data_IF_538734403278
#
_entry.id   IF_538734403278
#
_cell.length_a   1.000
_cell.length_b   1.000
_cell.length_c   1.000
_cell.angle_alpha   90.00
_cell.angle_beta   90.00
_cell.angle_gamma   90.00
#
_symmetry.space_group_name_H-M   'P 1'
#
loop_
_entity.id
_entity.type
_entity.pdbx_description
1 polymer ?
#
# COMPACT_ATOMS: atom_id res chain seq x y z
N UNK A 1 -10.87 -15.78 1.72
CA UNK A 1 -9.70 -16.67 1.98
C UNK A 1 -8.77 -16.74 3.12
N UNK A 2 -8.62 -17.47 4.00
CA UNK A 2 -7.47 -17.41 4.81
C UNK A 2 -6.33 -16.64 4.46
N UNK A 3 -5.62 -15.90 5.01
CA UNK A 3 -4.46 -14.60 4.63
C UNK A 3 -3.24 -15.72 4.80
N UNK A 4 -2.35 -15.97 3.96
CA UNK A 4 -1.12 -16.26 4.40
C UNK A 4 -0.09 -15.61 5.41
N UNK A 5 -0.75 -14.74 5.66
CA UNK A 5 0.21 -13.52 6.69
C UNK A 5 -0.67 -13.84 7.92
N UNK A 6 -1.63 -14.40 8.17
CA UNK A 6 -1.91 -14.45 9.96
C UNK A 6 -3.32 -14.00 9.56
N UNK A 7 -4.01 -13.92 10.67
CA UNK A 7 -5.45 -13.55 11.42
C UNK A 7 -5.49 -12.65 11.44
N UNK A 8 -6.61 -11.80 10.55
CA UNK A 8 -7.75 -10.45 10.72
C UNK A 8 -8.24 -10.84 12.17
N UNK A 9 -8.20 -9.54 12.70
CA UNK A 9 -9.22 -9.01 13.43
C UNK A 9 -10.40 -8.21 13.40
N UNK A 10 -11.68 -7.89 13.90
CA UNK A 10 -12.80 -7.47 13.08
C UNK A 10 -13.65 -6.76 14.94
N UNK A 11 -13.82 -5.40 14.41
CA UNK A 11 -14.43 -5.20 15.81
C UNK A 11 -16.51 -6.02 15.52
N UNK A 12 -16.90 -5.89 16.44
CA UNK A 12 -18.56 -5.96 16.16
C UNK A 12 -19.06 -4.48 15.45
N UNK A 13 -20.09 -5.45 14.48
CA UNK A 13 -21.00 -4.48 13.59
C UNK A 13 -21.55 -2.93 14.19
N UNK A 14 -21.58 -3.28 15.75
CA UNK A 14 -22.13 -1.69 16.80
C UNK A 14 -20.83 -1.12 16.30
N UNK A 15 -20.29 -1.06 16.25
CA UNK A 15 -18.67 -0.23 16.39
C UNK A 15 -18.30 0.02 14.73
N UNK A 16 -17.48 1.46 14.69
CA UNK A 16 -16.69 1.64 13.59
C UNK A 16 -15.99 0.80 12.60
N UNK A 17 -16.55 0.90 11.26
CA UNK A 17 -16.08 -0.54 10.38
C UNK A 17 -15.17 0.42 9.70
N UNK A 18 -14.33 -0.07 9.21
CA UNK A 18 -13.22 0.06 8.14
C UNK A 18 -13.62 0.36 6.67
N UNK A 19 -13.17 1.52 6.25
CA UNK A 19 -14.02 2.18 4.99
C UNK A 19 -12.78 1.69 3.43
N UNK A 20 -12.42 0.72 3.94
CA UNK A 20 -11.61 0.15 2.79
C UNK A 20 -11.51 -1.42 3.09
N UNK A 21 -10.59 -2.40 2.25
CA UNK A 21 -10.42 -3.27 2.73
C UNK A 21 -9.22 -3.60 3.83
N UNK A 22 -9.08 -3.48 5.26
CA UNK A 22 -8.07 -3.86 6.28
C UNK A 22 -8.94 -4.42 7.04
N UNK A 23 -8.22 -4.64 8.18
CA UNK A 23 -8.72 -5.39 9.08
C UNK A 23 -8.71 -4.50 10.25
N UNK A 24 -9.16 -4.69 11.30
CA UNK A 24 -9.03 -3.47 13.03
C UNK A 24 -7.56 -3.87 13.56
N UNK A 25 -7.25 -5.12 13.50
CA UNK A 25 -5.98 -5.94 13.49
C UNK A 25 -5.75 -6.76 13.10
N UNK A 26 -3.97 -7.41 12.84
CA UNK A 26 -3.96 -8.60 12.79
C UNK A 26 -2.94 -9.06 13.26
N UNK A 27 -2.84 -10.72 13.35
CA UNK A 27 -1.71 -11.43 14.92
C UNK A 27 -1.05 -12.27 13.40
N UNK A 28 0.39 -12.29 13.79
CA UNK A 28 1.08 -13.32 13.06
C UNK A 28 1.48 -14.38 13.40
N UNK A 29 1.69 -15.65 12.35
CA UNK A 29 2.48 -16.35 12.84
C UNK A 29 3.37 -16.77 13.72
N UNK A 30 3.44 -17.24 14.82
CA UNK A 30 5.13 -17.36 15.79
C UNK A 30 6.01 -17.47 15.02
N UNK A 31 6.17 -18.51 13.70
CA UNK A 31 6.92 -18.82 12.76
C UNK A 31 7.83 -18.16 11.91
N UNK A 32 7.14 -17.07 11.82
CA UNK A 32 7.49 -15.88 10.59
C UNK A 32 8.47 -14.93 10.72
N UNK A 33 9.09 -14.45 9.90
CA UNK A 33 10.36 -13.41 9.55
C UNK A 33 9.67 -12.08 9.05
N UNK A 34 9.77 -11.13 9.39
CA UNK A 34 9.57 -9.84 8.93
C UNK A 34 10.28 -8.84 8.02
N UNK A 35 9.84 -8.24 6.90
CA UNK A 35 10.59 -7.48 5.75
C UNK A 35 9.99 -6.56 5.93
N UNK A 36 10.77 -5.23 6.27
CA UNK A 36 10.93 -4.38 6.48
C UNK A 36 10.94 -3.59 4.95
N UNK A 37 9.78 -2.86 4.27
CA UNK A 37 9.81 -2.29 2.84
C UNK A 37 9.95 -0.99 3.33
N UNK A 38 10.82 0.05 2.62
CA UNK A 38 10.84 1.83 3.01
C UNK A 38 9.70 2.22 2.00
N UNK A 39 9.63 3.42 2.36
CA UNK A 39 8.59 4.22 1.63
C UNK A 39 8.89 4.51 0.13
N UNK A 40 7.78 3.75 -0.34
CA UNK A 40 8.02 3.50 -2.29
C UNK A 40 6.95 4.20 -2.59
N UNK A 41 7.37 4.95 -3.80
CA UNK A 41 6.59 5.76 -4.60
C UNK A 41 6.25 5.44 -5.98
N UNK A 42 6.03 6.06 -6.67
CA UNK A 42 5.54 5.71 -8.63
C UNK A 42 6.15 5.82 -9.27
N UNK A 43 7.50 5.79 -9.04
CA UNK A 43 8.83 6.51 -9.46
C UNK A 43 9.77 5.33 -10.29
N UNK A 44 9.86 5.58 -11.90
CA UNK A 44 10.75 4.25 -12.23
C UNK A 44 11.82 4.50 -12.49
N UNK A 45 12.66 3.34 -12.91
CA UNK A 45 14.19 3.48 -13.11
C UNK A 45 14.91 4.65 -13.77
N UNK A 46 13.94 5.04 -14.57
CA UNK A 46 14.73 6.04 -15.86
C UNK A 46 14.49 7.17 -15.36
N UNK A 47 13.99 7.49 -14.12
CA UNK A 47 13.65 8.86 -13.50
C UNK A 47 12.04 9.69 -13.38
N UNK A 48 11.27 8.64 -14.52
CA UNK A 48 9.77 9.85 -14.52
C UNK A 48 9.10 8.86 -13.81
N UNK A 49 7.56 9.15 -13.46
CA UNK A 49 6.48 8.82 -12.69
C UNK A 49 5.77 8.28 -12.95
N UNK A 50 4.96 7.70 -13.01
CA UNK A 50 3.66 6.89 -13.33
C UNK A 50 2.72 7.50 -12.47
N UNK A 51 1.86 7.68 -13.77
CA UNK A 51 0.30 9.07 -13.37
C UNK A 51 0.97 10.33 -12.77
N UNK A 52 1.86 11.19 -13.32
CA UNK A 52 2.55 12.28 -13.41
C UNK A 52 2.20 12.67 -15.28
N UNK A 53 1.99 13.96 -15.37
CA UNK A 53 2.10 14.66 -16.65
C UNK A 53 2.71 15.96 -16.20
N UNK A 54 3.65 16.17 -16.54
CA UNK A 54 4.37 17.82 -16.62
C UNK A 54 3.84 18.41 -17.63
N UNK A 55 2.94 19.49 -17.27
CA UNK A 55 2.24 20.56 -17.98
C UNK A 55 3.44 21.64 -18.78
N UNK A 56 3.01 21.97 -19.64
CA UNK A 56 3.96 23.31 -20.56
C UNK A 56 4.53 24.59 -19.46
N UNK A 57 3.35 25.05 -18.27
CA UNK A 57 4.00 25.55 -17.62
C UNK A 57 5.02 25.19 -16.23
N UNK A 58 5.03 23.98 -16.31
CA UNK A 58 6.18 22.97 -15.55
C UNK A 58 5.12 22.89 -14.17
N UNK A 59 3.66 22.52 -14.04
CA UNK A 59 3.15 22.00 -12.89
C UNK A 59 3.02 20.91 -13.42
N UNK A 60 2.33 19.67 -12.41
CA UNK A 60 2.24 18.08 -12.73
C UNK A 60 0.70 18.05 -12.52
N UNK A 61 -0.06 17.41 -13.41
CA UNK A 61 -1.24 16.71 -13.59
C UNK A 61 -0.78 15.60 -12.60
N UNK A 62 -1.80 15.46 -11.80
CA UNK A 62 -0.82 13.92 -11.17
C UNK A 62 -2.37 12.89 -11.02
N UNK A 63 -2.90 11.54 -10.93
CA UNK A 63 -3.32 10.36 -11.08
C UNK A 63 -2.98 9.55 -9.99
N UNK A 64 -3.71 9.76 -8.56
CA UNK A 64 -3.60 9.21 -7.51
C UNK A 64 -3.90 7.56 -7.59
N UNK A 65 -4.70 7.26 -8.55
CA UNK A 65 -5.03 6.04 -8.51
C UNK A 65 -4.01 5.04 -9.59
N UNK A 66 -3.29 5.31 -10.59
CA UNK A 66 -2.46 5.35 -11.15
C UNK A 66 -1.35 4.99 -10.47
N UNK A 67 -0.96 6.18 -9.77
CA UNK A 67 0.62 6.19 -8.74
C UNK A 67 0.12 5.09 -7.62
N UNK A 68 -0.73 4.80 -7.19
CA UNK A 68 -1.11 3.64 -5.93
C UNK A 68 -0.71 2.32 -6.56
N UNK A 69 -1.57 2.34 -7.94
CA UNK A 69 -1.40 1.10 -8.58
C UNK A 69 0.25 0.82 -9.05
N UNK A 70 1.52 1.74 -9.21
CA UNK A 70 2.40 1.60 -9.77
C UNK A 70 3.60 1.12 -8.36
N UNK A 71 2.99 2.23 -7.35
CA UNK A 71 3.52 1.91 -5.50
C UNK A 71 3.49 0.63 -5.53
N UNK A 72 2.33 0.25 -5.72
CA UNK A 72 1.57 -1.17 -5.31
C UNK A 72 2.53 -2.65 -6.05
N UNK A 73 2.91 -2.02 -7.63
CA UNK A 73 3.23 -3.18 -7.86
C UNK A 73 5.06 -3.11 -7.70
N UNK A 74 5.58 -1.65 -7.37
CA UNK A 74 6.65 -1.64 -6.99
C UNK A 74 7.36 -2.47 -5.56
N UNK A 75 6.34 -2.12 -4.74
CA UNK A 75 6.61 -2.97 -3.16
C UNK A 75 6.12 -4.26 -3.50
N UNK A 76 5.79 -5.04 -4.57
CA UNK A 76 5.32 -6.49 -4.91
C UNK A 76 6.81 -7.01 -5.29
N UNK A 77 7.56 -6.05 -6.15
CA UNK A 77 8.79 -6.28 -6.84
C UNK A 77 9.79 -6.14 -5.69
N UNK A 78 10.16 -5.52 -4.90
CA UNK A 78 10.55 -5.69 -3.58
C UNK A 78 10.37 -7.01 -2.50
N UNK A 79 9.75 -7.16 -2.66
CA UNK A 79 9.31 -8.32 -1.73
C UNK A 79 9.44 -9.79 -2.67
N UNK A 80 9.53 -10.01 -3.89
CA UNK A 80 9.44 -11.13 -4.55
C UNK A 80 11.26 -10.84 -4.44
N UNK A 81 11.73 -9.94 -5.09
CA UNK A 81 13.57 -10.21 -5.29
C UNK A 81 13.76 -10.50 -3.76
N UNK A 82 13.43 -9.81 -2.82
CA UNK A 82 13.86 -10.10 -1.61
C UNK A 82 13.72 -11.86 -0.75
N UNK A 83 12.73 -12.15 -1.57
CA UNK A 83 12.33 -13.47 -1.10
C UNK A 83 12.86 -14.56 -2.04
N UNK A 84 13.30 -14.64 -2.79
CA UNK A 84 13.23 -15.20 -4.02
C UNK A 84 12.31 -15.72 -4.64
N UNK A 85 10.99 -14.48 -5.08
CA UNK A 85 9.79 -15.33 -5.55
C UNK A 85 8.58 -15.89 -4.52
N UNK A 86 9.14 -15.84 -3.29
CA UNK A 86 8.39 -16.77 -2.10
C UNK A 86 7.07 -16.39 -2.02
N UNK A 87 6.91 -14.77 -1.76
CA UNK A 87 6.03 -14.01 -0.92
C UNK A 87 6.01 -13.03 -2.78
N UNK A 88 4.73 -12.83 -2.39
CA UNK A 88 4.56 -10.92 -2.92
C UNK A 88 3.24 -10.40 -1.86
N UNK A 89 2.63 -9.53 -2.61
CA UNK A 89 1.57 -8.49 -2.06
C UNK A 89 0.88 -9.24 -0.37
N UNK A 90 0.48 -10.56 -1.00
CA UNK A 90 -0.34 -11.33 -0.31
C UNK A 90 0.31 -11.58 1.37
N UNK A 91 1.53 -11.05 1.20
CA UNK A 91 2.65 -11.43 2.78
C UNK A 91 2.57 -9.68 3.19
N UNK A 92 2.29 -9.01 2.73
CA UNK A 92 1.68 -7.71 3.30
C UNK A 92 0.93 -7.39 4.54
N UNK A 93 1.47 -7.10 6.14
CA UNK A 93 0.33 -7.44 7.34
C UNK A 93 0.27 -5.80 7.75
N UNK A 94 1.20 -4.82 7.73
CA UNK A 94 0.86 -3.97 8.58
C UNK A 94 1.65 -2.51 6.67
N UNK A 95 0.50 -1.59 6.51
CA UNK A 95 0.93 -0.40 5.92
C UNK A 95 0.61 0.58 5.99
N UNK A 96 1.49 1.98 5.97
CA UNK A 96 1.05 3.30 6.32
C UNK A 96 1.09 3.88 4.70
N UNK A 97 0.37 4.81 4.67
CA UNK A 97 0.28 5.09 3.32
C UNK A 97 -0.12 6.73 3.92
N UNK A 98 0.65 7.34 2.62
CA UNK A 98 1.15 9.08 2.84
C UNK A 98 0.38 9.67 1.73
N UNK A 99 -0.72 10.56 1.94
CA UNK A 99 -1.12 10.97 0.66
C UNK A 99 -0.69 12.57 0.96
N UNK A 100 -0.69 13.43 -0.25
CA UNK A 100 -0.46 15.32 -0.07
C UNK A 100 -2.47 15.70 0.33
N UNK A 101 -3.02 15.23 -0.40
CA UNK A 101 -4.25 15.43 -0.14
C UNK A 101 -5.26 14.32 -0.25
N UNK A 102 -5.98 14.42 1.26
CA UNK A 102 -7.04 13.33 1.47
C UNK A 102 -8.98 13.73 0.02
N UNK A 103 -8.81 14.37 -0.79
CA UNK A 103 -9.48 14.09 -1.52
C UNK A 103 -8.78 12.93 -2.61
N UNK A 104 -7.72 12.74 -2.76
CA UNK A 104 -7.25 11.37 -3.61
C UNK A 104 -7.61 9.98 -2.56
N UNK A 105 -8.37 10.13 -1.49
CA UNK A 105 -8.85 8.97 -0.92
C UNK A 105 -9.45 7.97 -1.20
N UNK A 106 -10.78 8.47 -2.10
CA UNK A 106 -11.47 7.36 -2.92
C UNK A 106 -10.43 6.15 -3.86
N UNK A 107 -9.39 7.51 -5.07
CA UNK A 107 -8.62 6.83 -6.19
C UNK A 107 -8.02 5.70 -5.49
N UNK A 108 -6.70 6.11 -4.32
CA UNK A 108 -6.26 4.88 -3.77
C UNK A 108 -6.65 4.29 -3.13
N UNK A 109 -7.93 4.16 -2.91
CA UNK A 109 -8.63 3.16 -1.88
C UNK A 109 -9.14 1.88 -2.91
N UNK A 110 -9.49 2.53 -4.34
CA UNK A 110 -10.26 1.49 -5.42
C UNK A 110 -8.82 0.82 -6.06
N UNK A 111 -7.73 1.30 -6.28
CA UNK A 111 -6.79 0.58 -6.54
C UNK A 111 -6.40 -0.19 -5.16
N UNK A 112 -6.20 -0.25 -4.29
CA UNK A 112 -6.07 -0.71 -3.15
C UNK A 112 -7.15 -2.23 -3.27
N UNK A 113 -8.22 -1.65 -2.78
CA UNK A 113 -9.00 -2.81 -2.77
C UNK A 113 -9.18 -3.89 -4.47
N UNK A 114 -8.42 -3.74 -4.95
CA UNK A 114 -7.90 -4.67 -6.15
C UNK A 114 -6.63 -5.44 -5.69
N UNK A 115 -6.09 -5.02 -5.19
CA UNK A 115 -4.92 -5.90 -4.83
C UNK A 115 -5.15 -6.43 -3.51
N UNK A 116 -6.26 -6.43 -2.31
CA UNK A 116 -7.02 -7.49 -1.38
C UNK A 116 -8.15 -7.34 -1.66
N UNK A 117 -9.33 -7.86 -2.68
CA UNK A 117 -10.42 -8.03 -2.41
C UNK A 117 -11.47 -8.54 -1.44
N UNK A 118 -10.58 -8.76 -0.37
CA UNK A 118 -11.15 -9.38 1.01
C UNK A 118 -10.35 -8.75 1.84
N UNK A 119 -11.27 -8.09 2.68
CA UNK A 119 -11.18 -7.44 4.14
C UNK A 119 -10.47 -7.93 4.53
N UNK A 120 -10.56 -9.10 5.08
CA UNK A 120 -9.86 -10.26 5.70
C UNK A 120 -8.04 -11.10 5.23
N UNK A 121 -8.35 -10.88 4.00
CA UNK A 121 -6.96 -10.83 3.46
C UNK A 121 -6.30 -9.76 3.43
N UNK A 122 -6.81 -8.62 3.81
CA UNK A 122 -5.57 -7.22 3.70
C UNK A 122 -4.85 -6.77 5.11
N UNK A 123 -3.94 -6.13 4.80
CA UNK A 123 -3.13 -5.52 5.69
C UNK A 123 -3.74 -4.87 6.75
N UNK A 124 -3.67 -5.25 7.84
CA UNK A 124 -3.87 -3.46 8.89
C UNK A 124 -3.16 -2.41 8.29
N UNK A 125 -3.65 -1.27 8.18
CA UNK A 125 -3.51 0.22 7.37
C UNK A 125 -3.51 1.72 8.27
N UNK A 126 -2.44 2.26 8.28
CA UNK A 126 -2.95 3.79 9.16
C UNK A 126 -2.67 4.47 7.32
N UNK A 127 -3.61 5.56 6.87
CA UNK A 127 -3.69 6.47 5.65
C UNK A 127 -3.81 7.90 6.55
N UNK A 128 -2.43 8.26 5.93
CA UNK A 128 -2.84 10.34 7.00
C UNK A 128 -2.36 11.00 5.34
N UNK A 129 -2.70 12.51 5.49
CA UNK A 129 -2.31 13.49 4.68
C UNK A 129 -1.25 14.03 5.34
N UNK A 130 -0.06 13.80 4.83
CA UNK A 130 1.09 15.06 4.86
C UNK A 130 1.46 16.14 4.09
N UNK A 131 1.74 17.13 4.55
CA UNK A 131 2.19 18.30 3.84
C UNK A 131 2.77 17.86 2.48
N UNK A 132 4.00 17.32 2.27
CA UNK A 132 4.77 17.17 1.06
C UNK A 132 5.10 15.89 0.86
N UNK A 133 5.57 15.05 0.01
CA UNK A 133 6.18 14.20 -0.56
C UNK A 133 7.59 14.51 -0.99
N UNK A 134 8.75 13.31 -0.60
CA UNK A 134 10.31 13.59 -1.09
C UNK A 134 10.49 14.34 -2.78
N UNK A 135 8.55 14.17 -3.55
CA UNK A 135 9.11 14.75 -4.59
C UNK A 135 7.93 15.20 -4.83
N UNK A 136 7.26 16.77 -5.79
CA UNK A 136 6.07 17.14 -6.62
C UNK A 136 5.42 16.41 -7.28
N UNK A 137 5.93 15.51 -8.05
CA UNK A 137 5.44 15.06 -9.03
C UNK A 137 4.49 13.24 -8.05
N UNK A 138 4.61 13.41 -6.64
CA UNK A 138 4.14 12.11 -6.19
C UNK A 138 2.81 12.85 -4.67
N UNK A 139 1.99 11.94 -5.59
CA UNK A 139 0.60 12.37 -4.43
C UNK A 139 0.29 11.16 -3.34
N UNK A 140 1.17 9.87 -3.69
CA UNK A 140 1.18 9.00 -2.88
C UNK A 140 2.50 8.27 -2.54
N UNK A 141 2.26 8.02 -1.36
CA UNK A 141 3.91 6.62 -0.73
C UNK A 141 3.32 5.99 0.17
N UNK A 142 3.95 4.89 0.01
CA UNK A 142 4.00 3.63 0.99
C UNK A 142 4.62 2.74 1.62
N UNK A 143 4.79 3.01 2.90
CA UNK A 143 5.79 2.18 3.75
C UNK A 143 4.89 0.65 4.26
N UNK A 144 5.35 0.33 4.19
CA UNK A 144 4.81 -1.75 4.54
C UNK A 144 5.93 -2.40 5.52
N UNK A 145 5.28 -3.42 6.23
CA UNK A 145 5.90 -4.63 6.44
C UNK A 145 4.76 -5.59 5.99
N UNK A 146 6.05 -6.78 5.75
CA UNK A 146 5.72 -8.41 5.37
C UNK A 146 6.27 -9.51 6.04
N UNK A 147 5.21 -10.13 5.92
CA UNK A 147 5.89 -11.91 6.88
C UNK A 147 6.11 -12.84 5.83
N UNK A 148 7.36 -13.09 6.04
CA UNK A 148 7.65 -13.90 5.69
C UNK A 148 7.72 -15.39 6.32
N UNK A 149 6.76 -16.87 5.62
CA UNK A 149 6.94 -17.71 6.75
C UNK A 149 8.20 -18.58 5.77
N UNK A 150 8.80 -19.23 6.78
CA UNK A 150 9.57 -20.03 6.40
C UNK A 150 9.48 -21.39 5.88
#
# INVERSE_FOLDING_TARGET
MASPNGTGYFLPATRAQGLANYPHARTAPSTSRIIFVSGTSSRRGDGTYEGCETLPDGTHRLDCGAQTAAVLRNIEAIIRGSTGGRCGLESVVDATVFLTDMADYAAMNAEWNKCWPDKAGAPARTCVQVAALPNERLNVEIKCQALVSE
#
